data_IF_932405548440
#
_entry.id   IF_932405548440
#
_cell.length_a   1.000
_cell.length_b   1.000
_cell.length_c   1.000
_cell.angle_alpha   90.00
_cell.angle_beta   90.00
_cell.angle_gamma   90.00
#
_symmetry.space_group_name_H-M   'P 1'
#
loop_
_entity.id
_entity.type
_entity.pdbx_description
1 polymer ?
#
# COMPACT_ATOMS: atom_id res chain seq x y z
N UNK A 1 52.60 24.64 -43.49
CA UNK A 1 50.57 24.82 -42.87
C UNK A 1 50.09 25.98 -41.94
N UNK A 2 49.82 26.74 -41.88
CA UNK A 2 49.95 27.64 -40.97
C UNK A 2 47.79 27.26 -40.73
N UNK A 3 48.09 26.91 -39.61
CA UNK A 3 46.44 26.25 -39.19
C UNK A 3 46.08 27.85 -38.61
N UNK A 4 44.95 28.33 -39.42
CA UNK A 4 44.35 30.01 -38.66
C UNK A 4 44.23 29.79 -37.27
N UNK A 5 44.76 30.37 -36.11
CA UNK A 5 44.35 30.84 -34.99
C UNK A 5 42.70 30.94 -34.63
N UNK A 6 42.14 32.03 -35.39
CA UNK A 6 40.99 32.16 -35.15
C UNK A 6 40.10 30.95 -35.35
N UNK A 7 39.95 29.84 -36.54
CA UNK A 7 39.77 28.83 -36.74
C UNK A 7 39.84 27.81 -35.72
N UNK A 8 41.25 27.51 -35.11
CA UNK A 8 41.47 26.75 -33.56
C UNK A 8 40.23 27.59 -32.39
N UNK A 9 40.29 28.80 -32.26
CA UNK A 9 39.50 29.84 -31.65
C UNK A 9 38.03 29.17 -31.57
N UNK A 10 37.49 29.62 -33.10
CA UNK A 10 35.88 29.29 -33.31
C UNK A 10 35.55 27.64 -33.08
N UNK A 11 36.53 26.43 -32.98
CA UNK A 11 36.21 24.94 -32.83
C UNK A 11 36.17 24.81 -32.03
N UNK A 12 36.88 25.73 -30.41
CA UNK A 12 36.66 25.41 -29.23
C UNK A 12 35.74 26.11 -28.61
N UNK A 13 35.29 26.81 -28.90
CA UNK A 13 34.03 27.96 -28.52
C UNK A 13 32.74 26.92 -28.75
N UNK A 14 32.44 26.27 -30.19
CA UNK A 14 31.65 25.70 -31.26
C UNK A 14 31.93 23.96 -30.15
N UNK A 15 32.32 23.33 -29.66
CA UNK A 15 33.07 22.32 -28.60
C UNK A 15 32.47 22.90 -27.34
N UNK A 16 32.22 23.60 -26.65
CA UNK A 16 31.57 24.47 -25.23
C UNK A 16 30.73 24.87 -25.13
N UNK A 17 30.12 25.06 -26.26
CA UNK A 17 28.43 25.55 -26.42
C UNK A 17 28.00 23.97 -27.03
N UNK A 18 28.66 22.99 -27.91
CA UNK A 18 27.50 21.80 -27.85
C UNK A 18 28.05 21.23 -26.28
N UNK A 19 28.71 20.94 -25.85
CA UNK A 19 29.03 20.51 -24.19
C UNK A 19 27.70 21.04 -23.19
N UNK A 20 27.63 22.77 -23.21
CA UNK A 20 26.23 23.04 -22.30
C UNK A 20 25.03 22.76 -22.66
N UNK A 21 25.09 22.35 -23.87
CA UNK A 21 23.39 21.88 -24.69
C UNK A 21 23.33 20.84 -24.25
N UNK A 22 24.17 19.78 -24.18
CA UNK A 22 23.58 18.14 -23.77
C UNK A 22 23.26 18.31 -21.96
N UNK A 23 24.04 18.74 -21.18
CA UNK A 23 23.95 18.46 -19.67
C UNK A 23 22.37 19.21 -19.55
N UNK A 24 22.06 20.48 -20.36
CA UNK A 24 20.95 21.42 -19.66
C UNK A 24 19.56 20.79 -20.50
N UNK A 25 19.57 19.87 -21.53
CA UNK A 25 18.57 18.81 -22.15
C UNK A 25 18.09 17.87 -20.52
N UNK A 26 18.73 17.01 -20.75
CA UNK A 26 18.85 15.99 -19.47
C UNK A 26 18.29 16.03 -17.82
N UNK A 27 18.68 16.96 -17.10
CA UNK A 27 18.45 17.86 -16.23
C UNK A 27 17.23 18.63 -16.35
N UNK A 28 16.69 18.91 -17.94
CA UNK A 28 15.09 19.31 -17.86
C UNK A 28 14.12 18.06 -17.86
N UNK A 29 14.61 16.65 -18.09
CA UNK A 29 13.82 15.69 -18.29
C UNK A 29 13.91 15.21 -17.03
N UNK A 30 15.26 15.08 -15.90
CA UNK A 30 15.14 14.85 -15.17
C UNK A 30 14.07 15.50 -13.69
N UNK A 31 14.14 16.43 -13.97
CA UNK A 31 13.33 17.55 -13.19
C UNK A 31 11.62 17.62 -13.46
N UNK A 32 11.51 17.38 -14.59
CA UNK A 32 10.04 16.68 -14.91
C UNK A 32 9.61 15.45 -14.38
N UNK A 33 10.67 14.53 -14.50
CA UNK A 33 9.96 12.98 -13.93
C UNK A 33 9.89 13.30 -12.46
N UNK A 34 11.01 13.83 -11.75
CA UNK A 34 10.84 13.99 -10.40
C UNK A 34 9.70 14.84 -9.71
N UNK A 35 8.99 15.81 -10.88
CA UNK A 35 7.99 16.33 -10.42
C UNK A 35 6.42 15.31 -11.26
N UNK A 36 6.60 14.63 -11.65
CA UNK A 36 6.06 13.53 -12.12
C UNK A 36 5.36 12.66 -10.91
N UNK A 37 6.72 12.24 -10.51
CA UNK A 37 6.86 11.27 -9.60
C UNK A 37 6.33 11.62 -8.22
N UNK A 38 6.19 12.96 -7.68
CA UNK A 38 5.84 13.67 -6.18
C UNK A 38 4.43 13.43 -7.07
N UNK A 39 3.85 13.90 -7.93
CA UNK A 39 2.43 13.80 -7.67
C UNK A 39 1.85 12.39 -7.86
N UNK A 40 2.78 11.50 -8.50
CA UNK A 40 1.84 9.61 -8.27
C UNK A 40 2.47 9.75 -6.32
N UNK A 41 3.70 10.15 -6.29
CA UNK A 41 3.22 9.73 -4.21
C UNK A 41 2.66 10.41 -3.90
N UNK A 42 2.28 11.65 -3.87
CA UNK A 42 1.05 12.54 -3.08
C UNK A 42 -0.40 11.63 -3.44
N UNK A 43 -0.88 11.00 -4.53
CA UNK A 43 -1.87 10.26 -4.68
C UNK A 43 -1.43 8.34 -4.37
N UNK A 44 -0.72 8.15 -3.79
CA UNK A 44 -0.21 7.08 -3.21
C UNK A 44 0.35 5.90 -4.27
N UNK A 45 0.53 6.33 -5.12
CA UNK A 45 0.76 5.11 -6.44
C UNK A 45 2.22 4.90 -6.31
N UNK A 46 2.08 4.60 -4.99
CA UNK A 46 3.96 4.23 -4.72
C UNK A 46 4.57 3.35 -6.52
N UNK A 47 4.20 2.18 -7.20
CA UNK A 47 4.76 1.92 -8.10
C UNK A 47 4.90 2.68 -9.21
N UNK A 48 4.20 3.49 -9.85
CA UNK A 48 4.43 4.79 -10.14
C UNK A 48 4.95 5.82 -10.36
N UNK A 49 5.26 6.03 -8.67
CA UNK A 49 6.04 7.16 -8.34
C UNK A 49 7.53 6.44 -8.88
N UNK A 50 7.80 5.36 -8.28
CA UNK A 50 9.28 4.06 -8.45
C UNK A 50 9.72 4.82 -9.99
N UNK A 51 8.59 3.83 -11.16
CA UNK A 51 9.30 4.10 -12.14
C UNK A 51 9.37 5.02 -12.41
N UNK A 52 9.26 6.69 -12.15
CA UNK A 52 9.33 7.80 -12.73
C UNK A 52 10.25 8.14 -12.14
N UNK A 53 11.04 7.43 -10.35
CA UNK A 53 12.23 8.32 -9.97
C UNK A 53 13.36 7.32 -10.32
N UNK A 54 13.13 5.86 -11.28
CA UNK A 54 14.72 5.50 -11.67
C UNK A 54 15.61 6.47 -12.33
N UNK A 55 14.88 6.77 -13.45
CA UNK A 55 15.49 7.81 -14.32
C UNK A 55 16.04 8.88 -13.72
N UNK A 56 15.11 9.45 -12.86
CA UNK A 56 15.92 10.75 -12.23
C UNK A 56 17.46 10.11 -11.30
N UNK A 57 16.90 8.97 -10.41
CA UNK A 57 18.58 8.78 -9.72
C UNK A 57 19.38 7.67 -10.46
N UNK A 58 18.91 7.44 -11.88
CA UNK A 58 20.17 7.12 -12.86
C UNK A 58 20.76 8.32 -13.09
N UNK A 59 20.23 9.33 -13.35
CA UNK A 59 21.30 10.60 -13.79
C UNK A 59 21.58 11.60 -12.77
N UNK A 60 20.79 11.41 -11.62
CA UNK A 60 21.81 11.98 -10.20
C UNK A 60 21.01 11.20 -9.18
N UNK A 61 22.16 10.63 -8.76
CA UNK A 61 22.33 9.52 -7.67
C UNK A 61 22.19 10.15 -6.42
N UNK A 62 22.47 11.40 -6.23
CA UNK A 62 22.27 12.30 -4.86
C UNK A 62 21.54 12.81 -4.82
N UNK A 63 20.70 12.94 -5.57
CA UNK A 63 18.99 13.86 -5.41
C UNK A 63 18.89 13.47 -4.38
N UNK A 64 18.72 14.06 -3.14
CA UNK A 64 18.09 13.52 -1.56
C UNK A 64 16.31 13.74 -1.82
N UNK A 65 15.74 14.12 -2.84
CA UNK A 65 14.18 14.60 -2.95
C UNK A 65 13.81 12.95 -3.53
N UNK A 66 14.69 12.50 -4.61
CA UNK A 66 14.17 11.39 -5.21
C UNK A 66 14.62 10.23 -4.66
N UNK A 67 15.96 9.91 -3.50
CA UNK A 67 16.47 9.46 -2.93
C UNK A 67 15.18 8.86 -1.60
N UNK A 68 14.50 10.04 -1.15
CA UNK A 68 13.37 10.10 0.10
C UNK A 68 12.34 9.40 -0.49
N UNK A 69 12.10 9.49 -1.86
CA UNK A 69 10.71 9.35 -2.25
C UNK A 69 10.69 7.91 -2.78
N UNK A 70 11.68 7.89 -3.13
CA UNK A 70 12.05 5.53 -2.99
C UNK A 70 11.86 5.51 -2.39
N UNK A 71 12.96 5.54 -1.20
CA UNK A 71 12.70 5.18 0.20
C UNK A 71 11.56 4.53 0.68
N UNK A 72 10.59 5.64 0.82
CA UNK A 72 9.44 5.73 1.26
C UNK A 72 8.76 5.04 0.57
N UNK A 73 8.25 5.18 -0.68
CA UNK A 73 7.57 4.44 -1.46
C UNK A 73 8.02 2.83 -1.46
N UNK A 74 8.90 2.39 -1.24
CA UNK A 74 9.50 0.98 -1.21
C UNK A 74 9.04 0.65 0.32
N UNK A 75 9.12 1.22 1.29
CA UNK A 75 9.07 0.99 2.70
C UNK A 75 7.40 0.89 2.49
N UNK A 76 6.70 1.93 1.86
CA UNK A 76 5.00 1.52 1.93
C UNK A 76 4.07 0.19 1.02
N UNK A 77 5.70 0.09 0.02
CA UNK A 77 5.19 -1.51 -0.60
C UNK A 77 6.02 -2.59 0.26
N UNK A 78 6.51 -2.44 1.27
CA UNK A 78 6.58 -3.24 2.31
C UNK A 78 8.07 -4.29 1.71
N UNK A 79 8.59 -3.35 0.79
CA UNK A 79 9.80 -4.11 0.09
C UNK A 79 11.24 -3.44 0.69
N UNK A 80 11.13 -3.69 2.44
CA UNK A 80 12.31 -3.17 3.08
C UNK A 80 13.68 -3.38 2.57
N UNK A 81 14.06 -4.42 1.92
CA UNK A 81 15.60 -4.57 1.21
C UNK A 81 15.77 -3.21 0.42
N UNK A 82 14.79 -3.11 -0.37
CA UNK A 82 15.20 -1.64 -1.42
C UNK A 82 14.81 -0.91 -0.26
N UNK A 83 14.17 -0.79 0.55
CA UNK A 83 13.70 0.46 1.45
C UNK A 83 15.17 1.24 2.30
N UNK A 84 15.55 -0.32 2.57
CA UNK A 84 16.91 -0.38 3.66
C UNK A 84 18.35 0.30 2.37
N UNK A 85 18.49 0.08 1.48
CA UNK A 85 19.61 0.44 0.62
C UNK A 85 19.00 2.20 0.83
N UNK A 86 18.32 2.73 0.16
CA UNK A 86 18.02 4.10 -0.24
C UNK A 86 18.07 5.04 1.58
N UNK A 87 17.59 4.45 1.96
CA UNK A 87 17.25 4.84 3.69
C UNK A 87 19.10 5.25 4.13
N UNK A 88 19.82 3.99 3.96
CA UNK A 88 20.95 3.85 4.33
C UNK A 88 21.90 4.91 3.72
N UNK A 89 21.32 5.59 2.40
CA UNK A 89 22.36 6.61 1.87
C UNK A 89 21.63 7.93 2.49
N UNK A 90 20.41 7.90 2.73
CA UNK A 90 19.82 9.42 3.10
C UNK A 90 20.71 9.70 4.30
N UNK A 91 20.44 8.56 5.13
CA UNK A 91 21.12 8.86 7.04
C UNK A 91 22.56 9.01 6.76
N UNK A 92 23.60 9.09 5.95
CA UNK A 92 24.32 9.53 5.85
C UNK A 92 24.24 11.13 5.22
N UNK A 93 23.51 11.67 4.83
CA UNK A 93 23.27 12.86 4.73
C UNK A 93 23.81 13.54 5.44
N UNK A 94 24.73 15.14 5.67
CA UNK A 94 25.31 16.27 6.57
C UNK A 94 23.79 16.59 7.05
N UNK A 95 22.57 16.70 6.48
CA UNK A 95 21.54 17.33 6.83
C UNK A 95 20.32 16.01 7.13
N UNK A 96 20.89 15.45 7.97
CA UNK A 96 20.11 14.19 7.86
C UNK A 96 18.61 14.28 8.87
N UNK A 97 17.28 13.81 8.08
CA UNK A 97 16.25 14.20 8.69
C UNK A 97 15.84 13.48 9.41
N UNK A 98 15.32 13.37 11.32
CA UNK A 98 14.49 13.09 11.95
C UNK A 98 13.77 11.63 11.49
N UNK A 99 12.96 12.13 10.69
CA UNK A 99 12.11 10.90 9.61
C UNK A 99 12.71 9.98 9.21
N UNK A 100 14.03 10.01 8.57
CA UNK A 100 14.84 8.96 7.73
C UNK A 100 15.57 8.06 8.41
N UNK A 101 15.68 8.82 9.67
CA UNK A 101 16.70 8.05 10.62
C UNK A 101 15.73 6.98 11.48
N UNK A 102 14.47 7.62 12.25
CA UNK A 102 12.89 6.56 12.29
C UNK A 102 12.86 5.74 11.35
N UNK A 103 12.16 5.58 9.91
CA UNK A 103 11.76 4.95 9.31
C UNK A 103 13.05 3.90 8.69
N UNK A 104 14.97 3.92 8.78
CA UNK A 104 15.33 3.32 8.56
C UNK A 104 15.61 2.25 9.71
N UNK A 105 15.32 2.69 11.27
CA UNK A 105 14.99 2.07 12.10
C UNK A 105 13.97 0.94 12.29
N UNK A 106 13.24 1.29 11.99
CA UNK A 106 11.30 0.58 11.27
C UNK A 106 11.95 -0.56 10.73
N UNK A 107 12.16 -0.13 9.26
CA UNK A 107 12.72 -0.80 8.65
C UNK A 107 13.53 -2.05 8.83
N UNK A 108 14.78 -1.84 9.39
CA UNK A 108 15.02 -2.89 10.32
C UNK A 108 14.90 -3.81 11.03
N UNK A 109 13.92 -3.02 11.99
CA UNK A 109 13.23 -3.68 12.84
C UNK A 109 11.90 -5.02 12.15
N UNK A 110 11.05 -4.23 10.76
CA UNK A 110 10.73 -5.62 10.02
C UNK A 110 11.33 -6.51 9.50
N UNK A 111 12.82 -6.20 9.06
CA UNK A 111 13.57 -7.44 9.02
C UNK A 111 14.33 -7.97 10.18
N UNK A 112 13.74 -8.41 11.14
CA UNK A 112 14.14 -9.22 12.25
C UNK A 112 15.74 -8.34 12.82
N UNK A 113 16.32 -7.28 12.43
CA UNK A 113 17.27 -6.88 12.80
C UNK A 113 17.00 -6.12 13.70
N UNK A 114 17.07 -6.15 14.87
CA UNK A 114 16.25 -6.04 16.32
C UNK A 114 17.83 -5.24 16.77
N UNK A 115 18.80 -5.71 17.10
CA UNK A 115 19.87 -4.83 17.75
C UNK A 115 20.52 -3.78 16.72
N UNK A 116 20.56 -4.00 15.42
CA UNK A 116 20.93 -2.99 15.09
C UNK A 116 19.49 -1.98 14.47
N UNK A 117 18.44 -2.04 14.38
CA UNK A 117 17.35 -1.32 14.91
C UNK A 117 17.25 -0.14 15.83
N UNK A 118 17.65 -1.22 17.32
CA UNK A 118 17.69 -0.48 18.44
C UNK A 118 19.01 1.13 18.12
N UNK A 119 20.10 0.27 18.07
CA UNK A 119 20.90 1.28 17.20
C UNK A 119 21.02 2.49 16.78
N UNK A 120 20.06 2.09 15.83
CA UNK A 120 19.53 3.74 14.81
C UNK A 120 18.03 3.75 15.97
N UNK A 121 17.39 3.64 16.81
CA UNK A 121 16.18 4.14 17.43
C UNK A 121 16.66 5.20 18.68
N UNK A 122 18.39 4.95 18.83
CA UNK A 122 18.92 5.77 20.22
C UNK A 122 19.54 7.00 19.42
N UNK A 123 19.95 7.08 18.25
CA UNK A 123 20.34 7.79 17.59
C UNK A 123 19.26 8.76 17.16
N UNK A 124 17.94 8.20 16.39
CA UNK A 124 17.00 9.03 16.62
C UNK A 124 16.70 9.61 17.71
N UNK A 125 16.60 9.42 18.90
CA UNK A 125 16.42 10.05 19.78
C UNK A 125 17.10 10.88 20.06
N UNK A 126 18.81 10.86 19.63
CA UNK A 126 19.63 12.20 20.35
C UNK A 126 18.98 12.99 19.33
N UNK A 127 18.17 13.15 18.53
CA UNK A 127 17.60 14.14 17.32
C UNK A 127 16.13 14.44 17.89
N UNK A 128 15.19 13.22 18.62
CA UNK A 128 14.03 13.96 18.70
C UNK A 128 13.73 12.62 20.31
N UNK A 129 13.94 13.70 21.38
CA UNK A 129 14.66 13.08 22.59
C UNK A 129 13.09 12.36 23.41
N UNK A 130 11.87 13.03 22.80
CA UNK A 130 10.49 13.36 23.22
C UNK A 130 9.52 12.23 23.05
N UNK A 131 9.76 11.37 21.79
CA UNK A 131 9.59 10.57 20.97
C UNK A 131 9.34 9.17 21.90
N UNK A 132 8.36 9.10 22.06
CA UNK A 132 8.03 7.84 23.35
C UNK A 132 7.99 6.62 22.43
N UNK A 133 7.58 6.45 20.87
CA UNK A 133 7.69 4.88 19.91
C UNK A 133 9.44 4.51 20.22
N UNK A 134 10.19 5.22 20.20
CA UNK A 134 10.98 4.99 20.18
C UNK A 134 11.44 4.22 21.44
N UNK A 135 11.44 5.21 23.01
CA UNK A 135 11.94 4.83 23.98
C UNK A 135 11.67 3.64 24.14
N UNK A 136 10.01 3.54 23.70
CA UNK A 136 9.51 1.80 24.57
C UNK A 136 10.26 0.71 23.50
N UNK A 137 10.86 0.79 22.41
CA UNK A 137 11.62 -0.27 21.21
C UNK A 137 12.28 -0.70 22.36
N UNK A 138 13.11 0.55 22.66
CA UNK A 138 14.02 0.07 23.09
C UNK A 138 14.51 -0.34 24.94
N UNK A 139 12.92 -0.17 25.22
CA UNK A 139 13.22 -0.61 26.53
C UNK A 139 12.63 -2.02 26.72
N UNK A 140 11.87 -2.24 25.78
CA UNK A 140 11.66 -3.75 25.20
C UNK A 140 12.44 -4.76 24.96
N UNK A 141 13.44 -3.91 24.41
CA UNK A 141 14.77 -4.76 23.75
C UNK A 141 14.42 -6.04 22.99
N UNK A 142 15.42 -6.20 22.67
CA UNK A 142 15.32 -7.81 21.43
C UNK A 142 14.70 -8.88 22.27
N UNK A 143 14.69 -9.14 23.51
CA UNK A 143 14.33 -10.59 23.98
C UNK A 143 12.80 -10.34 24.48
N UNK A 144 11.89 -9.28 23.95
CA UNK A 144 10.66 -9.47 24.42
C UNK A 144 9.67 -9.17 23.19
N UNK A 145 10.79 -9.48 21.90
CA UNK A 145 10.13 -10.00 20.99
C UNK A 145 9.99 -11.47 20.59
N UNK A 146 10.45 -11.97 21.45
CA UNK A 146 10.36 -14.07 21.29
C UNK A 146 9.21 -14.72 21.83
N UNK A 147 8.51 -15.41 21.12
CA UNK A 147 7.55 -15.44 20.84
C UNK A 147 6.09 -16.10 22.36
N UNK A 148 5.78 -15.36 22.84
CA UNK A 148 4.44 -15.85 23.88
C UNK A 148 4.02 -16.62 23.77
N UNK A 149 4.16 -17.92 24.93
CA UNK A 149 3.84 -18.93 24.57
C UNK A 149 2.50 -19.38 24.86
N UNK A 150 1.64 -18.51 25.25
CA UNK A 150 -0.20 -18.43 25.83
C UNK A 150 -0.67 -18.96 24.56
N UNK A 151 -0.70 -18.48 23.45
CA UNK A 151 -1.33 -18.30 22.03
C UNK A 151 -0.55 -18.70 20.95
N UNK A 152 -0.74 -19.35 20.19
CA UNK A 152 -0.48 -19.81 18.74
C UNK A 152 -0.63 -19.18 17.59
N UNK A 153 0.00 -18.53 16.96
CA UNK A 153 -0.99 -17.48 15.62
C UNK A 153 -0.33 -18.95 14.63
N UNK A 154 -1.08 -18.92 13.75
CA UNK A 154 -0.74 -19.83 12.47
C UNK A 154 -1.21 -19.16 11.37
N UNK A 155 -0.86 -19.27 9.89
CA UNK A 155 -2.17 -18.79 8.98
C UNK A 155 -2.62 -20.10 8.62
N UNK A 156 -3.89 -19.42 8.17
CA UNK A 156 -4.60 -20.63 7.89
C UNK A 156 -4.93 -20.57 6.03
N UNK A 157 -5.11 -21.56 5.36
CA UNK A 157 -5.79 -22.12 4.34
C UNK A 157 -6.88 -21.39 3.59
N UNK A 158 -7.26 -20.23 4.19
CA UNK A 158 -8.50 -19.58 3.78
C UNK A 158 -7.76 -18.10 3.63
N UNK A 159 -6.49 -17.78 4.10
CA UNK A 159 -6.17 -16.59 3.79
C UNK A 159 -5.22 -17.07 2.44
N UNK A 160 -5.65 -15.72 1.77
CA UNK A 160 -5.17 -15.72 0.17
C UNK A 160 -4.42 -14.74 -0.24
N UNK A 161 -3.19 -14.47 -1.24
CA UNK A 161 -2.53 -12.85 -1.62
C UNK A 161 -3.18 -11.72 -1.60
N UNK A 162 -4.41 -11.66 -1.15
CA UNK A 162 -4.93 -10.60 -1.56
C UNK A 162 -5.48 -9.75 0.27
N UNK A 163 -6.24 -8.90 0.41
CA UNK A 163 -6.85 -8.48 1.54
C UNK A 163 -7.70 -9.17 1.99
N UNK A 164 -7.42 -10.41 2.71
CA UNK A 164 -8.60 -11.00 3.65
C UNK A 164 -8.62 -10.13 4.95
N UNK A 165 -9.94 -9.94 5.64
CA UNK A 165 -10.01 -8.85 6.66
C UNK A 165 -11.27 -8.81 6.95
N UNK A 166 -11.68 -8.28 8.29
CA UNK A 166 -13.20 -8.35 8.85
C UNK A 166 -14.27 -9.17 9.16
N UNK A 167 -13.65 -10.38 9.30
CA UNK A 167 -13.93 -11.98 10.11
C UNK A 167 -15.31 -11.57 10.88
N UNK A 168 -16.08 -12.25 10.69
CA UNK A 168 -17.96 -12.38 11.65
C UNK A 168 -18.29 -13.60 11.62
N UNK A 169 -18.33 -14.21 12.63
CA UNK A 169 -18.68 -15.44 13.19
C UNK A 169 -20.54 -15.55 11.81
N UNK A 170 -20.38 -16.34 11.38
CA UNK A 170 -21.95 -16.90 10.35
C UNK A 170 -22.31 -18.07 10.24
N UNK A 171 -23.45 -18.67 10.89
CA UNK A 171 -23.88 -20.00 10.88
C UNK A 171 -22.99 -20.65 11.82
N UNK A 172 -22.26 -22.06 11.49
CA UNK A 172 -21.24 -22.53 11.96
C UNK A 172 -19.63 -22.08 11.20
N UNK A 173 -19.89 -21.27 10.35
CA UNK A 173 -18.30 -20.43 9.35
C UNK A 173 -18.27 -19.16 10.03
N UNK A 174 -17.04 -18.55 9.17
CA UNK A 174 -17.31 -17.12 9.09
C UNK A 174 -17.75 -16.30 7.54
N UNK A 175 -18.08 -15.13 7.84
CA UNK A 175 -18.54 -14.34 6.44
C UNK A 175 -17.11 -13.30 7.20
N UNK A 176 -16.89 -12.83 5.50
CA UNK A 176 -15.51 -11.83 5.82
C UNK A 176 -15.25 -11.18 4.83
N UNK A 177 -14.24 -10.25 4.30
CA UNK A 177 -14.34 -9.33 3.77
C UNK A 177 -12.95 -9.57 2.63
N UNK A 178 -12.99 -9.90 1.22
CA UNK A 178 -11.63 -10.17 0.53
C UNK A 178 -11.81 -9.28 -1.07
N UNK A 179 -10.59 -9.04 -1.38
CA UNK A 179 -10.64 -8.81 -2.70
C UNK A 179 -9.77 -9.82 -3.58
N UNK A 180 -10.02 -11.13 -3.08
CA UNK A 180 -9.20 -12.49 -3.61
C UNK A 180 -10.23 -12.43 -5.00
N UNK A 181 -9.04 -12.62 -6.11
CA UNK A 181 -9.74 -12.85 -7.69
C UNK A 181 -11.01 -14.07 -7.61
N UNK A 182 -12.12 -13.48 -8.46
CA UNK A 182 -13.08 -14.30 -8.67
C UNK A 182 -12.69 -15.51 -9.63
N UNK A 183 -13.39 -16.51 -9.51
CA UNK A 183 -13.28 -16.99 -10.83
C UNK A 183 -13.85 -16.31 -12.18
N UNK A 184 -14.84 -15.37 -12.21
CA UNK A 184 -15.50 -14.97 -12.62
C UNK A 184 -14.53 -13.81 -13.50
N UNK A 185 -14.54 -13.25 -14.73
CA UNK A 185 -13.64 -11.68 -15.28
C UNK A 185 -13.85 -10.74 -14.40
N UNK A 186 -12.75 -10.20 -14.08
CA UNK A 186 -13.02 -9.40 -13.26
C UNK A 186 -13.46 -7.91 -14.37
N UNK A 187 -14.11 -7.31 -13.81
CA UNK A 187 -14.47 -5.83 -14.83
C UNK A 187 -13.61 -4.62 -14.40
N UNK A 188 -13.73 -4.51 -12.94
CA UNK A 188 -13.55 -3.22 -12.16
C UNK A 188 -12.51 -3.54 -11.25
N UNK A 189 -11.18 -2.98 -11.11
CA UNK A 189 -10.33 -3.23 -9.66
C UNK A 189 -10.06 -1.77 -9.21
N UNK A 190 -9.45 -1.68 -8.43
CA UNK A 190 -8.66 -0.63 -7.45
C UNK A 190 -7.97 0.09 -7.84
N UNK A 191 -7.59 1.40 -7.98
CA UNK A 191 -7.11 2.54 -8.87
C UNK A 191 -5.51 1.94 -8.35
N UNK A 192 -5.47 2.16 -7.14
CA UNK A 192 -4.02 2.31 -6.23
C UNK A 192 -3.05 0.83 -6.50
N UNK A 193 -3.55 -0.41 -7.06
CA UNK A 193 -2.61 -1.70 -7.08
C UNK A 193 -3.05 -2.36 -8.17
N UNK A 194 -4.26 -2.00 -8.96
CA UNK A 194 -5.07 -3.16 -9.77
C UNK A 194 -5.57 -4.35 -9.00
N UNK A 195 -6.59 -4.28 -7.97
CA UNK A 195 -6.37 -5.49 -7.83
C UNK A 195 -7.77 -5.51 -7.36
N UNK A 196 -9.25 -6.49 -7.83
CA UNK A 196 -10.41 -6.70 -7.57
C UNK A 196 -10.95 -5.57 -6.58
N UNK A 197 -12.42 -5.08 -6.28
CA UNK A 197 -12.81 -4.64 -5.82
C UNK A 197 -13.30 -5.44 -4.34
N UNK A 198 -13.32 -5.39 -3.30
CA UNK A 198 -13.25 -6.02 -1.92
C UNK A 198 -15.42 -6.60 -2.04
N UNK A 199 -15.24 -7.49 -1.76
CA UNK A 199 -16.41 -8.00 -1.08
C UNK A 199 -16.73 -9.16 0.24
N UNK A 200 -17.72 -9.31 0.02
CA UNK A 200 -17.92 -10.67 1.70
C UNK A 200 -18.01 -11.72 0.90
N UNK A 201 -17.11 -12.26 1.49
CA UNK A 201 -17.43 -14.12 1.17
C UNK A 201 -17.58 -14.86 2.79
N UNK A 202 -18.14 -16.35 2.28
CA UNK A 202 -18.69 -17.27 3.12
C UNK A 202 -17.74 -18.26 2.96
N UNK A 203 -17.50 -18.86 4.26
CA UNK A 203 -16.94 -20.32 4.77
C UNK A 203 -18.33 -21.20 5.67
N UNK A 204 -19.15 -22.07 5.01
CA UNK A 204 -20.58 -22.09 5.87
C UNK A 204 -19.73 -22.99 7.15
N UNK A 205 -18.35 -23.65 6.98
CA UNK A 205 -18.10 -24.38 8.67
C UNK A 205 -16.45 -23.64 9.10
N UNK A 206 -16.61 -23.77 9.73
CA UNK A 206 -14.71 -23.50 10.82
C UNK A 206 -14.16 -24.53 10.56
N UNK A 207 -14.37 -25.95 10.92
CA UNK A 207 -13.74 -27.00 11.15
C UNK A 207 -13.29 -27.23 8.82
N UNK A 208 -13.85 -26.70 8.29
CA UNK A 208 -13.33 -26.74 7.33
C UNK A 208 -11.63 -25.90 7.02
N UNK A 209 -11.90 -24.84 8.02
CA UNK A 209 -10.33 -23.76 7.69
C UNK A 209 -9.17 -24.54 8.71
N UNK A 210 -7.98 -25.24 7.30
CA UNK A 210 -7.33 -25.63 8.19
C UNK A 210 -5.92 -24.51 8.36
N UNK A 211 -4.98 -25.40 9.05
CA UNK A 211 -3.40 -24.52 9.23
C UNK A 211 -2.67 -24.65 8.24
N UNK A 212 -1.63 -23.66 7.51
CA UNK A 212 -0.58 -24.24 6.60
C UNK A 212 0.35 -24.02 7.45
N UNK A 213 1.54 -24.83 7.31
CA UNK A 213 2.57 -24.78 7.51
C UNK A 213 3.31 -24.60 6.29
N UNK A 214 4.05 -23.28 6.43
CA UNK A 214 4.80 -22.46 5.76
C UNK A 214 6.01 -23.06 5.93
N UNK A 215 6.56 -23.81 5.12
CA UNK A 215 7.80 -24.56 4.60
C UNK A 215 8.73 -22.85 4.11
N UNK A 216 9.91 -22.66 4.88
CA UNK A 216 10.60 -21.53 4.20
C UNK A 216 11.04 -21.03 2.80
N UNK A 217 11.18 -22.16 2.03
CA UNK A 217 11.83 -22.16 0.69
C UNK A 217 11.00 -22.48 -0.35
N UNK A 218 9.63 -21.69 -0.26
CA UNK A 218 8.81 -22.06 -1.75
C UNK A 218 8.53 -20.65 -2.64
N UNK A 219 9.55 -19.59 -2.36
CA UNK A 219 9.19 -18.03 -2.35
C UNK A 219 9.60 -17.63 -3.94
N UNK A 220 8.81 -17.98 -5.19
CA UNK A 220 9.65 -17.67 -6.27
C UNK A 220 8.99 -16.13 -7.26
N UNK A 221 9.60 -15.83 -7.44
CA UNK A 221 8.77 -14.15 -7.83
C UNK A 221 9.02 -14.04 -9.69
N UNK A 222 7.51 -13.56 -9.94
CA UNK A 222 7.50 -12.85 -11.24
C UNK A 222 6.81 -11.87 -11.37
N UNK A 223 7.02 -11.04 -12.83
CA UNK A 223 6.94 -10.02 -12.94
C UNK A 223 5.62 -9.64 -13.98
N UNK A 224 4.50 -8.98 -14.08
CA UNK A 224 3.61 -8.98 -14.94
C UNK A 224 3.20 -7.08 -15.09
N UNK A 225 2.75 -7.11 -16.60
CA UNK A 225 3.09 -5.41 -17.21
C UNK A 225 1.04 -5.36 -16.93
N UNK A 226 0.65 -4.30 -16.20
CA UNK A 226 -0.56 -3.99 -16.40
C UNK A 226 -0.88 -2.55 -17.14
N UNK A 227 -2.49 -2.18 -17.83
CA UNK A 227 -2.84 -1.03 -18.08
C UNK A 227 -3.80 -0.08 -16.87
N UNK A 228 -2.79 1.59 -16.74
CA UNK A 228 -3.62 1.86 -15.30
C UNK A 228 -5.12 2.52 -15.86
N UNK A 229 -5.85 2.64 -14.81
CA UNK A 229 -7.10 3.89 -15.22
C UNK A 229 -7.17 4.32 -13.67
N UNK A 230 -7.66 5.80 -13.90
CA UNK A 230 -7.46 7.17 -12.85
C UNK A 230 -8.49 7.20 -11.86
N UNK A 231 -8.61 6.39 -11.04
CA UNK A 231 -9.54 6.86 -9.59
C UNK A 231 -8.72 7.36 -8.47
N UNK A 232 -8.57 8.81 -8.99
CA UNK A 232 -7.98 9.80 -7.79
C UNK A 232 -8.90 10.59 -6.69
N UNK A 233 -9.01 9.83 -5.91
CA UNK A 233 -9.92 10.21 -4.81
C UNK A 233 -9.26 10.96 -3.82
N UNK A 234 -9.36 12.15 -3.20
CA UNK A 234 -8.21 12.81 -2.52
C UNK A 234 -8.60 11.98 -0.86
N UNK A 235 -7.42 12.11 -0.15
CA UNK A 235 -7.06 11.64 1.39
C UNK A 235 -7.85 12.37 2.52
N UNK A 236 -9.08 11.72 2.69
CA UNK A 236 -9.97 11.74 3.76
C UNK A 236 -9.98 11.04 5.15
N UNK A 237 -10.46 12.04 5.99
CA UNK A 237 -10.57 11.58 7.62
C UNK A 237 -10.48 10.26 7.83
N UNK A 238 -11.30 8.63 6.78
CA UNK A 238 -11.16 7.91 8.03
C UNK A 238 -9.82 7.25 6.86
N UNK A 239 -9.15 7.52 5.66
CA UNK A 239 -7.77 7.19 5.75
C UNK A 239 -6.97 6.78 6.52
N UNK A 240 -6.48 5.84 6.83
CA UNK A 240 -5.77 4.85 7.56
C UNK A 240 -4.70 5.44 7.21
N UNK A 241 -3.83 6.05 7.71
CA UNK A 241 -2.06 6.69 7.42
C UNK A 241 -1.33 5.09 8.03
N UNK A 242 -1.71 4.19 7.91
CA UNK A 242 -1.14 3.09 8.19
C UNK A 242 -1.72 2.01 6.83
N UNK A 243 -1.49 2.10 5.78
CA UNK A 243 -1.83 1.41 4.56
C UNK A 243 -2.39 0.10 5.52
N UNK A 244 -3.68 -0.34 4.17
CA UNK A 244 -4.02 -1.53 4.09
C UNK A 244 -2.99 -2.97 3.84
N UNK A 245 -3.14 -3.86 3.89
CA UNK A 245 -1.74 -4.84 3.67
C UNK A 245 -1.77 -4.72 2.04
N UNK A 246 -1.13 -3.93 1.20
CA UNK A 246 -1.62 -3.96 0.37
C UNK A 246 0.54 -4.34 -0.04
N UNK A 247 1.03 -5.45 -0.69
CA UNK A 247 2.26 -5.83 -1.38
C UNK A 247 1.68 -5.61 -3.31
N UNK A 248 2.16 -4.57 -3.82
CA UNK A 248 1.70 -4.78 -4.55
C UNK A 248 2.81 -5.32 -5.71
N UNK A 249 3.82 -5.97 -5.51
CA UNK A 249 4.52 -6.95 -5.74
C UNK A 249 3.51 -8.29 -5.23
N UNK A 250 2.85 -9.00 -5.22
CA UNK A 250 2.20 -10.26 -3.98
C UNK A 250 3.59 -10.03 -3.41
N UNK A 251 3.25 -11.14 -1.97
CA UNK A 251 3.53 -12.16 -1.67
C UNK A 251 3.76 -13.09 -2.83
N UNK A 252 4.36 -12.57 -4.43
CA UNK A 252 4.26 -13.48 -5.04
C UNK A 252 4.67 -14.89 -4.97
N UNK A 253 4.76 -15.88 -4.20
CA UNK A 253 5.64 -16.11 -3.47
C UNK A 253 5.19 -17.26 -2.28
N UNK A 254 4.09 -16.76 -1.82
CA UNK A 254 2.87 -17.83 -1.49
C UNK A 254 1.96 -17.87 -2.82
N UNK A 255 2.39 -18.91 -3.58
CA UNK A 255 1.25 -19.92 -4.10
C UNK A 255 -0.02 -19.60 -3.37
N UNK A 256 -0.84 -19.31 -3.70
CA UNK A 256 -2.25 -19.56 -3.33
C UNK A 256 -2.67 -20.57 -2.21
N UNK A 257 -2.23 -20.56 -0.99
CA UNK A 257 -2.20 -21.83 -0.43
C UNK A 257 -3.70 -22.32 0.49
N UNK A 258 -4.35 -20.93 0.06
CA UNK A 258 -5.86 -21.25 -0.03
C UNK A 258 -6.86 -21.91 -0.80
N UNK A 259 -6.68 -23.60 0.21
CA UNK A 259 -7.11 -24.46 -0.19
C UNK A 259 -8.70 -24.60 0.02
N UNK A 260 -9.11 -23.46 1.55
CA UNK A 260 -10.71 -23.32 1.81
C UNK A 260 -11.28 -23.27 0.76
N UNK A 261 -12.50 -23.67 0.67
CA UNK A 261 -13.48 -23.26 -0.30
C UNK A 261 -14.67 -21.71 0.06
N UNK A 262 -13.42 -21.15 -0.17
CA UNK A 262 -14.93 -19.98 0.09
C UNK A 262 -15.60 -19.14 -1.04
N UNK A 263 -17.00 -18.51 -0.79
CA UNK A 263 -17.72 -18.45 -1.86
C UNK A 263 -17.87 -16.78 -1.78
N UNK A 264 -18.17 -16.12 -3.21
CA UNK A 264 -18.67 -14.74 -2.78
C UNK A 264 -20.15 -14.87 -2.25
N UNK A 265 -20.88 -13.95 -1.54
CA UNK A 265 -21.98 -13.83 -0.99
C UNK A 265 -22.73 -12.98 -2.00
N UNK A 266 -23.72 -13.58 -2.69
CA UNK A 266 -24.65 -12.98 -3.80
C UNK A 266 -25.98 -12.57 -3.65
N UNK A 267 -26.52 -12.08 -4.27
CA UNK A 267 -27.87 -11.12 -3.77
C UNK A 267 -27.80 -9.55 -3.34
N UNK A 268 -28.56 -8.88 -3.02
CA UNK A 268 -28.64 -7.78 -2.92
C UNK A 268 -27.88 -6.41 -2.04
N UNK A 269 -27.11 -7.55 -1.30
CA UNK A 269 -25.64 -7.10 -0.30
C UNK A 269 -24.28 -6.82 -1.46
N UNK A 270 -24.64 -7.37 -2.74
CA UNK A 270 -23.67 -7.11 -3.65
C UNK A 270 -23.93 -5.93 -4.77
N UNK A 271 -22.64 -5.19 -5.22
CA UNK A 271 -22.88 -4.08 -6.39
C UNK A 271 -21.59 -4.28 -6.82
N UNK A 272 -21.52 -3.24 -7.91
CA UNK A 272 -20.52 -3.15 -8.71
C UNK A 272 -18.83 -2.65 -8.24
N UNK A 273 -18.93 -1.90 -7.09
CA UNK A 273 -17.83 -1.60 -6.43
C UNK A 273 -17.64 -1.88 -5.16
N UNK A 274 -16.87 -1.53 -3.67
CA UNK A 274 -16.31 -2.66 -2.65
C UNK A 274 -17.58 -2.34 -1.69
N UNK A 275 -17.76 -3.32 -1.15
CA UNK A 275 -18.53 -3.80 -0.11
C UNK A 275 -17.27 -4.48 0.96
N UNK A 276 -18.04 -3.84 2.70
CA UNK A 276 -16.92 -4.28 3.53
C UNK A 276 -16.29 -2.99 4.06
N UNK A 277 -15.57 -3.09 5.60
CA UNK A 277 -15.51 -3.92 6.05
C UNK A 277 -17.31 -4.08 6.70
N UNK A 278 -17.73 -5.58 7.33
CA UNK A 278 -19.11 -6.05 7.76
C UNK A 278 -19.08 -6.79 9.13
N UNK A 279 -20.02 -6.61 9.67
CA UNK A 279 -20.35 -7.15 10.80
C UNK A 279 -21.66 -7.65 10.81
N UNK A 280 -22.17 -8.73 12.09
CA UNK A 280 -23.40 -9.27 11.91
C UNK A 280 -24.06 -8.94 13.63
N UNK A 281 -25.08 -8.27 13.56
CA UNK A 281 -25.36 -8.05 15.15
C UNK A 281 -26.38 -9.28 15.40
N UNK A 282 -26.91 -9.31 16.76
CA UNK A 282 -27.41 -10.31 17.55
C UNK A 282 -28.52 -11.27 17.06
N UNK A 283 -29.06 -9.87 16.16
CA UNK A 283 -30.69 -10.64 15.72
C UNK A 283 -30.28 -10.84 14.13
N UNK A 284 -29.04 -11.64 13.69
CA UNK A 284 -28.70 -11.63 12.40
C UNK A 284 -29.20 -10.40 11.48
N UNK A 285 -28.94 -9.18 11.47
CA UNK A 285 -29.09 -8.09 11.02
C UNK A 285 -27.33 -7.21 10.29
N UNK A 286 -27.33 -7.80 9.37
CA UNK A 286 -25.76 -7.45 8.64
C UNK A 286 -25.75 -5.90 8.20
N UNK A 287 -24.64 -5.55 9.04
CA UNK A 287 -24.19 -3.91 9.24
C UNK A 287 -23.03 -4.30 8.54
N UNK A 288 -22.72 -2.65 7.19
CA UNK A 288 -21.45 -2.85 6.26
C UNK A 288 -21.92 -1.81 5.67
N UNK A 289 -19.70 -1.20 5.37
CA UNK A 289 -19.74 -0.25 4.70
C UNK A 289 -19.83 -0.30 2.87
N UNK A 290 -20.32 0.19 2.00
CA UNK A 290 -20.20 0.20 0.68
C UNK A 290 -20.27 1.40 -0.04
N UNK A 291 -19.79 1.39 -1.10
CA UNK A 291 -19.32 2.80 -1.94
C UNK A 291 -21.03 3.23 -2.13
N UNK A 292 -21.01 4.57 -2.17
CA UNK A 292 -22.39 5.36 -2.70
C UNK A 292 -22.54 5.64 -4.39
N UNK A 293 -23.01 4.47 -4.92
CA UNK A 293 -23.43 4.29 -5.96
C UNK A 293 -24.52 3.60 -6.23
N UNK A 294 -25.74 4.99 -6.49
CA UNK A 294 -27.23 4.42 -6.86
C UNK A 294 -26.82 4.35 -8.57
N UNK A 295 -27.71 3.69 -8.98
CA UNK A 295 -27.33 3.59 -10.46
C UNK A 295 -27.92 4.56 -11.84
N UNK A 296 -28.16 6.19 -10.91
CA UNK A 296 -28.52 7.11 -11.61
C UNK A 296 -28.02 8.55 -11.14
N UNK A 297 -26.40 8.96 -11.05
CA UNK A 297 -25.99 9.77 -10.61
C UNK A 297 -26.21 10.72 -9.47
N UNK A 298 -27.12 9.93 -8.27
CA UNK A 298 -27.41 10.42 -7.13
C UNK A 298 -26.25 9.79 -6.35
N UNK A 299 -25.21 10.55 -5.99
CA UNK A 299 -24.66 10.32 -4.00
C UNK A 299 -23.51 10.61 -4.39
N UNK A 300 -22.64 11.39 -5.39
CA UNK A 300 -21.78 12.24 -5.46
C UNK A 300 -21.76 13.59 -4.85
N UNK A 301 -20.65 13.57 -3.57
CA UNK A 301 -20.33 14.66 -3.02
C UNK A 301 -20.15 16.24 -4.03
N UNK A 302 -20.06 17.50 -3.41
CA UNK A 302 -19.65 18.47 -4.38
C UNK A 302 -17.85 18.19 -4.90
N UNK A 303 -17.12 17.52 -4.43
CA UNK A 303 -16.40 17.49 -4.72
C UNK A 303 -16.06 16.60 -5.96
N UNK A 304 -17.04 15.56 -6.57
CA UNK A 304 -16.97 14.74 -7.63
C UNK A 304 -16.75 13.21 -6.87
N UNK A 305 -16.42 13.07 -5.53
CA UNK A 305 -16.19 11.41 -5.08
C UNK A 305 -17.44 10.94 -4.54
N UNK A 306 -17.74 9.73 -5.20
CA UNK A 306 -18.40 8.80 -4.25
C UNK A 306 -18.24 8.15 -2.93
N UNK A 307 -19.17 8.91 -1.87
CA UNK A 307 -18.37 8.66 -0.53
C UNK A 307 -18.63 7.42 -0.16
N UNK A 308 -18.14 7.20 0.90
CA UNK A 308 -18.53 6.03 2.00
C UNK A 308 -19.94 5.91 3.13
N UNK A 309 -20.54 5.32 2.76
CA UNK A 309 -21.84 4.89 3.19
C UNK A 309 -22.07 3.56 4.43
N UNK A 310 -22.61 3.89 5.37
CA UNK A 310 -23.10 2.79 6.30
C UNK A 310 -24.47 1.85 5.74
N UNK A 311 -24.55 0.53 5.19
CA UNK A 311 -25.91 -0.02 5.14
C UNK A 311 -25.97 -0.88 6.53
N UNK A 312 -27.36 -1.16 6.18
CA UNK A 312 -27.95 -2.53 6.99
C UNK A 312 -28.55 -3.21 6.20
N UNK A 313 -28.77 -4.90 6.08
CA UNK A 313 -29.52 -5.71 5.46
C UNK A 313 -30.18 -6.36 6.45
N UNK A 314 -31.53 -7.03 6.20
CA UNK A 314 -32.14 -7.71 7.16
C UNK A 314 -32.81 -8.65 6.25
N UNK A 315 -33.76 -9.69 7.23
CA UNK A 315 -34.71 -10.45 6.48
C UNK A 315 -34.10 -11.88 5.82
N UNK A 316 -34.64 -12.84 5.14
CA UNK A 316 -33.86 -14.40 5.02
C UNK A 316 -33.03 -14.09 3.66
N UNK A 317 -32.17 -13.96 3.91
CA UNK A 317 -30.81 -14.23 3.22
C UNK A 317 -30.22 -12.89 2.60
N UNK A 318 -30.63 -11.44 3.59
CA UNK A 318 -30.45 -10.19 3.51
C UNK A 318 -31.15 -9.45 2.55
N UNK A 319 -31.84 -9.82 1.92
CA UNK A 319 -32.52 -9.15 0.81
C UNK A 319 -32.70 -7.91 0.61
N UNK A 320 -33.03 -7.09 2.30
CA UNK A 320 -34.16 -6.04 2.16
C UNK A 320 -32.41 -5.23 3.10
N UNK A 321 -31.84 -4.18 1.96
CA UNK A 321 -30.51 -3.49 2.30
C UNK A 321 -31.41 -2.05 2.30
N UNK A 322 -31.00 -1.13 3.45
CA UNK A 322 -31.30 0.15 3.80
C UNK A 322 -30.01 0.55 4.03
N UNK A 323 -29.93 2.24 4.01
CA UNK A 323 -28.83 2.75 4.32
C UNK A 323 -29.08 3.24 5.79
N UNK A 324 -28.65 3.62 6.13
CA UNK A 324 -28.05 4.19 8.09
C UNK A 324 -28.47 5.46 8.00
N UNK A 325 -29.66 6.04 8.81
CA UNK A 325 -29.89 7.30 9.25
C UNK A 325 -29.04 7.96 9.35
N UNK A 326 -27.82 8.06 9.66
CA UNK A 326 -26.38 8.99 9.93
C UNK A 326 -25.50 9.04 9.19
N UNK A 327 -26.10 8.47 7.48
CA UNK A 327 -24.76 8.78 6.50
C UNK A 327 -24.80 10.02 5.77
N UNK A 328 -24.39 10.35 5.15
CA UNK A 328 -24.05 11.65 4.70
C UNK A 328 -23.26 11.14 2.82
N UNK A 329 -24.00 12.19 1.73
CA UNK A 329 -23.63 12.08 0.66
C UNK A 329 -22.47 13.05 0.62
N UNK A 330 -21.82 14.31 1.37
CA UNK A 330 -20.52 14.94 1.79
C UNK A 330 -19.06 13.99 2.10
N UNK A 331 -19.57 13.21 2.99
CA UNK A 331 -18.49 12.54 3.68
C UNK A 331 -18.44 11.15 3.79
N UNK A 332 -17.63 10.29 4.03
CA UNK A 332 -17.34 9.07 4.43
C UNK A 332 -18.25 8.46 5.26
N UNK A 333 -18.95 7.61 5.84
CA UNK A 333 -19.40 6.62 7.13
C UNK A 333 -19.04 5.34 6.64
N UNK A 334 -18.37 4.83 7.68
CA UNK A 334 -17.72 3.66 7.49
C UNK A 334 -17.54 2.62 8.84
N UNK A 335 -17.04 1.26 8.90
CA UNK A 335 -16.42 1.13 9.99
C UNK A 335 -17.53 0.56 10.87
N UNK A 336 -18.89 -0.27 10.50
CA UNK A 336 -19.43 -1.07 11.70
C UNK A 336 -19.11 -1.86 12.80
#
# INVERSE_FOLDING_TARGET
MWINKKALLMLFILFTITHQNLFSQSNSSAKAQLKVAEQQYKKLHYLSAIAYLKPVLTSDSSNARAQELMADSQRNLRNYDEALLWYSKLTLQPNVKPQWVLYYAEALANKEKYEESEKWYRKYLSLVPADKRASSFIKAGAASFQGNSDWSVFQTDLNTAASDYSPAWYKKGLLFISNRKPKEAVKNVFGWDQTPFSDIYVVDDLTKIGKIKIDSNSLTFALGSYKSNDDDTDPTSNDSKTIGIYNPKPFSTQQDLSTTNAYRLNGSVKSKFHEGPAVISPDGTLFFTRNNYSHLNAGRSKDGVNKLKLYQASGTNWTKVEELPFNSDEYSTGHP
#
